data_IF_661462348028
#
_entry.id   IF_661462348028
#
_cell.length_a   1.000
_cell.length_b   1.000
_cell.length_c   1.000
_cell.angle_alpha   90.00
_cell.angle_beta   90.00
_cell.angle_gamma   90.00
#
_symmetry.space_group_name_H-M   'P 1'
#
loop_
_entity.id
_entity.type
_entity.pdbx_description
1 polymer ?
#
# COMPACT_ATOMS: atom_id res chain seq x y z
N UNK A 1 3.25 15.90 3.31
CA UNK A 1 2.96 14.48 2.06
C UNK A 1 1.63 13.84 1.91
N UNK A 2 1.42 13.47 1.08
CA UNK A 2 0.27 12.88 1.59
C UNK A 2 -0.39 11.60 0.84
N UNK A 3 -1.41 10.94 1.42
CA UNK A 3 -1.63 9.54 1.03
C UNK A 3 -1.30 9.16 -0.51
N UNK A 4 -1.57 9.66 -1.74
CA UNK A 4 -1.07 9.60 -3.28
C UNK A 4 0.20 9.34 -3.22
N UNK A 5 1.07 9.89 -2.76
CA UNK A 5 2.97 9.98 -2.19
C UNK A 5 2.89 8.28 -2.70
N UNK A 6 2.55 7.56 -1.34
CA UNK A 6 2.91 6.07 -0.76
C UNK A 6 1.70 5.29 -1.66
N UNK A 7 0.49 5.37 -1.96
CA UNK A 7 0.21 4.84 -3.41
C UNK A 7 1.09 5.29 -4.46
N UNK A 8 1.62 6.24 -4.94
CA UNK A 8 2.46 5.95 -5.62
C UNK A 8 3.63 5.52 -5.57
N UNK A 9 4.40 5.05 -4.75
CA UNK A 9 5.43 4.21 -4.47
C UNK A 9 4.96 3.19 -4.24
N UNK A 10 3.26 2.43 -3.87
CA UNK A 10 3.05 0.85 -3.83
C UNK A 10 3.11 0.75 -5.34
N UNK A 11 2.37 1.40 -6.19
CA UNK A 11 2.24 1.16 -7.46
C UNK A 11 3.49 0.56 -8.05
N UNK A 12 4.44 1.49 -7.95
CA UNK A 12 5.89 1.49 -8.75
C UNK A 12 6.43 0.23 -8.06
N UNK A 13 6.59 -0.20 -6.59
CA UNK A 13 6.68 -1.21 -6.19
C UNK A 13 6.12 -3.04 -6.66
N UNK A 14 4.47 -2.55 -6.94
CA UNK A 14 3.45 -3.42 -6.71
C UNK A 14 2.78 -3.13 -8.23
N UNK A 15 3.17 -3.46 -9.52
CA UNK A 15 2.81 -2.69 -10.97
C UNK A 15 1.24 -3.98 -11.17
N UNK A 16 1.15 -4.61 -10.65
CA UNK A 16 -0.07 -5.50 -10.22
C UNK A 16 -1.09 -4.46 -9.19
N UNK A 17 -0.96 -3.75 -8.47
CA UNK A 17 -1.94 -3.00 -7.76
C UNK A 17 -2.49 -1.73 -8.88
N UNK A 18 -3.20 -1.36 -9.40
CA UNK A 18 -4.09 -0.71 -10.19
C UNK A 18 -4.50 0.50 -8.98
N UNK A 19 -4.92 2.22 -9.55
CA UNK A 19 -5.51 3.24 -8.74
C UNK A 19 -6.67 2.85 -8.22
N UNK A 20 -7.58 1.97 -8.82
CA UNK A 20 -8.82 1.54 -8.20
C UNK A 20 -9.01 0.59 -6.91
N UNK A 21 -7.62 -0.56 -7.15
CA UNK A 21 -7.35 -1.11 -5.79
C UNK A 21 -7.41 0.22 -4.38
N UNK A 22 -6.67 1.04 -4.73
CA UNK A 22 -6.66 2.08 -3.70
C UNK A 22 -7.78 2.53 -3.56
N UNK A 23 -8.63 2.82 -3.69
CA UNK A 23 -10.02 3.35 -3.94
C UNK A 23 -11.07 2.82 -3.04
N UNK A 24 -10.84 2.05 -2.36
CA UNK A 24 -11.67 0.85 -2.06
C UNK A 24 -10.98 1.04 0.04
N UNK A 25 -9.40 1.62 -0.27
CA UNK A 25 -8.77 1.30 1.13
C UNK A 25 -8.70 2.81 1.99
N UNK A 26 -9.68 3.31 1.90
CA UNK A 26 -10.47 5.06 2.21
C UNK A 26 -8.93 5.25 2.62
N UNK A 27 -7.39 5.20 2.43
CA UNK A 27 -6.13 5.90 2.70
C UNK A 27 -5.48 5.27 3.78
N UNK A 28 -6.26 4.14 4.28
CA UNK A 28 -5.93 3.31 5.70
C UNK A 28 -5.11 2.83 5.25
N UNK A 29 -3.55 2.48 6.42
CA UNK A 29 -2.38 1.51 6.20
C UNK A 29 -2.74 0.55 6.16
N UNK A 30 -3.82 0.10 6.92
CA UNK A 30 -4.48 -1.06 6.79
C UNK A 30 -5.51 -2.11 5.67
N UNK A 31 -6.32 -1.30 5.07
CA UNK A 31 -6.48 -1.21 3.85
C UNK A 31 -5.45 -1.35 2.90
N UNK A 32 -4.59 -0.68 2.84
CA UNK A 32 -3.44 -0.92 1.85
C UNK A 32 -3.04 -2.27 2.23
N UNK A 33 -2.18 -2.48 3.78
CA UNK A 33 -1.88 -4.26 3.80
C UNK A 33 -2.35 -5.12 2.88
N UNK A 34 -4.02 -4.74 3.34
CA UNK A 34 -4.57 -6.10 2.78
C UNK A 34 -4.78 -6.69 1.58
N UNK A 35 -4.90 -5.12 0.03
CA UNK A 35 -4.89 -5.21 -0.75
C UNK A 35 -3.58 -5.84 -1.18
N UNK A 36 -2.33 -5.24 -0.85
CA UNK A 36 -1.44 -5.78 -1.07
C UNK A 36 -0.73 -7.23 -1.09
N UNK A 37 -1.36 -7.87 0.60
CA UNK A 37 -1.36 -9.13 0.83
C UNK A 37 -2.23 -9.81 0.07
N UNK A 38 -3.83 -9.40 -0.43
CA UNK A 38 -4.28 -10.32 -1.65
C UNK A 38 -3.87 -10.44 -2.90
N UNK A 39 -3.07 -9.60 -3.31
CA UNK A 39 -2.75 -9.26 -4.76
C UNK A 39 -1.76 -10.35 -4.34
N UNK A 40 -0.24 -9.94 -3.48
CA UNK A 40 0.68 -10.66 -3.94
C UNK A 40 0.83 -12.12 -3.33
N UNK A 41 -0.43 -12.30 -2.43
CA UNK A 41 -0.61 -13.45 -2.08
C UNK A 41 0.48 -13.81 -0.76
N UNK A 42 0.90 -12.82 -0.07
CA UNK A 42 1.65 -12.22 0.90
C UNK A 42 1.17 -12.31 2.08
N UNK A 43 1.49 -12.89 3.38
CA UNK A 43 0.92 -12.77 4.80
C UNK A 43 0.59 -11.33 5.15
N UNK A 44 -0.41 -10.73 5.49
CA UNK A 44 -1.03 -9.55 5.95
C UNK A 44 -0.09 -8.82 6.50
N UNK A 45 0.80 -9.38 7.58
CA UNK A 45 1.93 -8.84 8.29
C UNK A 45 3.30 -8.70 7.65
N UNK A 46 3.56 -9.22 6.43
CA UNK A 46 4.80 -8.65 5.86
C UNK A 46 4.44 -7.86 4.73
N UNK A 47 2.96 -7.93 4.24
CA UNK A 47 2.48 -6.32 3.18
C UNK A 47 2.63 -5.59 4.41
N UNK A 48 1.72 -5.06 5.55
CA UNK A 48 1.79 -4.43 6.72
C UNK A 48 3.14 -3.66 7.37
N UNK A 49 4.00 -4.57 6.85
CA UNK A 49 5.91 -3.95 7.31
C UNK A 49 6.18 -3.12 5.95
N UNK A 50 5.73 -3.31 4.42
CA UNK A 50 6.49 -2.77 3.56
C UNK A 50 5.15 -1.78 2.97
N UNK A 51 4.13 -1.38 3.67
CA UNK A 51 3.26 -0.23 3.54
C UNK A 51 3.89 0.58 4.78
N UNK A 52 4.18 0.18 6.10
CA UNK A 52 4.80 0.85 7.01
C UNK A 52 5.83 1.33 6.73
N UNK A 53 6.80 0.87 5.90
CA UNK A 53 8.21 1.42 5.19
C UNK A 53 7.99 2.68 4.32
N UNK A 54 7.22 1.43 3.73
CA UNK A 54 6.64 3.02 2.86
C UNK A 54 6.13 4.45 3.15
N UNK A 55 5.54 4.33 4.04
CA UNK A 55 4.82 5.67 4.86
C UNK A 55 6.03 6.35 5.33
N UNK A 56 6.36 5.77 6.13
CA UNK A 56 8.24 6.40 6.76
C UNK A 56 8.52 6.81 6.30
N UNK A 57 9.24 5.85 4.90
CA UNK A 57 9.71 6.67 3.61
C UNK A 57 9.21 8.05 3.26
N UNK A 58 8.02 8.22 3.48
CA UNK A 58 6.98 9.20 2.77
C UNK A 58 6.92 10.39 3.96
N UNK A 59 7.16 10.42 5.21
CA UNK A 59 7.28 11.62 5.99
C UNK A 59 5.40 11.26 6.56
N UNK A 60 4.66 10.15 6.81
CA UNK A 60 3.52 9.94 6.76
C UNK A 60 3.24 9.19 8.05
#
# INVERSE_FOLDING_TARGET
>A
MGLDEVRAALRAKYPELTPEDFKTTSGSRDGLAKIVAEKKGVPEADAKKEIDEIFSANGM
#
